data_IF_762082613445
#
_entry.id   IF_762082613445
#
_cell.length_a   1.000
_cell.length_b   1.000
_cell.length_c   1.000
_cell.angle_alpha   90.00
_cell.angle_beta   90.00
_cell.angle_gamma   90.00
#
_symmetry.space_group_name_H-M   'P 1'
#
loop_
_entity.id
_entity.type
_entity.pdbx_description
1 polymer ?
#
# COMPACT_ATOMS: atom_id res chain seq x y z
N UNK A 1 -0.73 -10.63 -11.71
CA UNK A 1 -2.14 -10.61 -11.06
C UNK A 1 -1.24 -10.55 -9.53
N UNK A 2 -1.35 -9.65 -9.15
CA UNK A 2 -0.65 -9.21 -7.61
C UNK A 2 -1.50 -9.62 -6.96
N UNK A 3 -1.67 -10.38 -5.45
CA UNK A 3 -1.79 -10.66 -4.38
C UNK A 3 -1.80 -9.56 -3.57
N UNK A 4 -3.24 -8.54 -3.03
CA UNK A 4 -2.39 -8.28 -1.74
C UNK A 4 -3.54 -8.95 -0.25
N UNK A 5 -1.96 -8.61 0.18
CA UNK A 5 -2.18 -8.81 1.47
C UNK A 5 -2.44 -7.64 2.48
N UNK A 6 -3.16 -7.55 4.11
CA UNK A 6 -2.84 -6.40 4.37
C UNK A 6 -2.27 -6.97 5.81
N UNK A 7 -1.33 -5.60 6.33
CA UNK A 7 -0.43 -5.77 7.26
C UNK A 7 -1.25 -6.03 8.02
N UNK A 8 -1.52 -6.86 9.06
CA UNK A 8 -1.72 -7.00 10.81
C UNK A 8 -0.78 -6.54 11.87
N UNK A 9 -1.14 -5.92 12.44
CA UNK A 9 -0.42 -4.93 13.69
C UNK A 9 0.27 -5.99 14.37
N UNK A 10 1.40 -6.06 14.57
CA UNK A 10 1.52 -6.74 15.78
C UNK A 10 1.32 -6.67 16.98
N UNK A 11 0.62 -7.92 17.75
CA UNK A 11 -0.35 -8.17 19.19
C UNK A 11 -1.01 -7.86 18.91
N UNK A 12 -2.27 -6.98 18.56
CA UNK A 12 -3.74 -7.34 18.85
C UNK A 12 -4.20 -7.35 16.98
N UNK A 13 -3.11 -7.57 16.10
CA UNK A 13 -3.90 -8.39 14.57
C UNK A 13 -4.63 -7.27 14.21
N UNK A 14 -4.83 -6.27 13.97
CA UNK A 14 -5.38 -5.17 13.69
C UNK A 14 -4.93 -4.57 12.34
N UNK A 15 -5.79 -4.47 11.08
CA UNK A 15 -5.96 -4.00 10.05
C UNK A 15 -6.14 -2.49 9.93
N UNK A 16 -4.50 -2.24 10.12
CA UNK A 16 -4.41 -0.95 9.78
C UNK A 16 -4.74 0.04 9.20
N UNK A 17 -4.88 -0.91 7.97
CA UNK A 17 -5.63 0.27 6.86
C UNK A 17 -6.70 0.14 6.28
N UNK A 18 -7.71 -1.15 6.87
CA UNK A 18 -9.29 -1.11 6.81
C UNK A 18 -9.61 0.16 8.23
N UNK A 19 -8.85 -0.06 9.17
CA UNK A 19 -9.38 0.35 10.54
C UNK A 19 -9.15 2.21 9.94
N UNK A 20 -8.09 3.02 9.11
CA UNK A 20 -8.08 4.07 9.17
C UNK A 20 -8.62 4.34 7.94
N UNK A 21 -8.68 3.62 6.91
CA UNK A 21 -9.94 4.01 6.06
C UNK A 21 -11.44 4.10 6.26
N UNK A 22 -11.97 3.63 7.40
CA UNK A 22 -13.02 3.40 7.73
C UNK A 22 -13.24 4.78 8.65
N UNK A 23 -11.88 5.16 9.48
CA UNK A 23 -11.91 6.45 9.97
C UNK A 23 -11.90 7.93 8.93
N UNK A 24 -11.79 7.58 8.06
CA UNK A 24 -11.08 8.67 6.85
C UNK A 24 -12.72 9.31 6.49
N UNK A 25 -12.49 10.86 6.89
CA UNK A 25 -13.81 11.89 6.70
C UNK A 25 -14.42 11.65 5.04
N UNK A 26 -13.24 12.15 4.31
CA UNK A 26 -13.34 12.08 3.06
C UNK A 26 -13.90 11.47 2.60
N UNK A 27 -15.04 10.84 1.65
CA UNK A 27 -15.77 10.11 0.82
C UNK A 27 -14.82 10.05 -0.83
N UNK A 28 -14.55 10.97 -1.34
CA UNK A 28 -13.94 10.92 -2.33
C UNK A 28 -12.40 10.86 -2.09
N UNK A 29 -12.12 10.82 -1.35
CA UNK A 29 -10.50 9.95 -0.87
C UNK A 29 -10.74 8.59 -0.67
N UNK A 30 -11.83 8.43 0.04
CA UNK A 30 -11.89 6.46 0.19
C UNK A 30 -11.85 6.20 -0.94
N UNK A 31 -12.62 6.61 -2.40
CA UNK A 31 -12.86 5.96 -3.19
C UNK A 31 -11.52 6.16 -3.94
N UNK A 32 -10.68 7.35 -4.34
CA UNK A 32 -9.61 7.48 -4.70
C UNK A 32 -8.87 6.30 -4.34
N UNK A 33 -8.76 5.99 -3.02
CA UNK A 33 -8.00 4.91 -2.15
C UNK A 33 -8.05 3.50 -2.47
N UNK A 34 -9.23 3.14 -2.43
CA UNK A 34 -9.68 1.94 -3.05
C UNK A 34 -9.33 1.77 -4.42
N UNK A 35 -9.86 2.60 -5.32
CA UNK A 35 -9.70 2.20 -6.75
C UNK A 35 -8.45 2.37 -7.20
N UNK A 36 -7.14 3.00 -6.30
CA UNK A 36 -6.03 2.84 -6.49
C UNK A 36 -5.25 1.35 -5.90
N UNK A 37 -5.93 0.84 -4.66
CA UNK A 37 -5.48 -0.30 -4.51
C UNK A 37 -5.83 -1.42 -5.02
N UNK A 38 -7.07 -1.61 -5.38
CA UNK A 38 -7.77 -2.76 -6.60
C UNK A 38 -6.61 -2.59 -7.66
N UNK A 39 -6.43 -1.37 -8.27
CA UNK A 39 -5.54 -1.31 -9.60
C UNK A 39 -3.96 -1.87 -9.84
N UNK A 40 -3.48 -2.22 -8.15
CA UNK A 40 -2.19 -2.94 -7.72
C UNK A 40 -2.29 -4.40 -8.14
N UNK A 41 -3.62 -4.90 -7.66
CA UNK A 41 -3.60 -6.14 -8.35
C UNK A 41 -3.71 -6.54 -9.10
N UNK A 42 -4.10 -5.64 -10.11
CA UNK A 42 -3.87 -5.96 -12.05
C UNK A 42 -2.76 -5.24 -12.31
N UNK A 43 -1.58 -5.17 -11.37
CA UNK A 43 -0.66 -4.51 -11.51
C UNK A 43 -0.38 -3.10 -12.03
N UNK A 44 -1.32 -2.31 -12.08
CA UNK A 44 -0.98 -0.70 -12.21
C UNK A 44 -0.86 -0.01 -11.19
N UNK A 45 0.48 0.00 -10.67
CA UNK A 45 0.97 0.58 -9.35
C UNK A 45 0.62 2.42 -9.51
N UNK A 46 0.31 2.81 -10.78
CA UNK A 46 0.04 4.27 -10.67
C UNK A 46 1.91 5.15 -10.14
N UNK A 47 1.20 6.49 -9.69
CA UNK A 47 2.33 6.77 -8.82
C UNK A 47 2.74 6.43 -7.79
N UNK A 48 4.48 5.98 -7.62
CA UNK A 48 4.84 4.82 -6.81
C UNK A 48 5.87 5.41 -6.51
N UNK A 49 6.66 5.23 -5.43
CA UNK A 49 8.27 5.61 -4.93
C UNK A 49 8.67 4.44 -4.07
N UNK A 50 9.92 3.56 -4.26
CA UNK A 50 10.42 3.56 -3.47
C UNK A 50 10.94 3.77 -2.11
N UNK A 51 10.96 3.44 -1.42
CA UNK A 51 11.52 4.30 -0.22
C UNK A 51 12.86 3.51 0.09
N UNK A 52 12.55 2.52 1.68
CA UNK A 52 13.42 1.91 2.28
C UNK A 52 13.25 1.12 2.54
N UNK A 53 13.94 -0.19 2.68
CA UNK A 53 13.77 -1.33 3.63
C UNK A 53 12.58 -1.78 2.76
N UNK A 54 12.58 -2.29 1.72
CA UNK A 54 11.47 -2.53 0.68
C UNK A 54 10.02 -2.45 0.34
N UNK A 55 9.79 -1.17 1.14
CA UNK A 55 8.53 -0.61 1.46
C UNK A 55 8.26 0.52 0.19
N UNK A 56 7.23 0.78 -0.09
CA UNK A 56 6.67 1.52 -1.46
C UNK A 56 5.60 2.53 -0.93
N UNK A 57 5.59 3.73 -1.64
CA UNK A 57 4.69 4.61 -1.15
C UNK A 57 3.87 4.31 -2.52
N UNK A 58 2.53 4.47 -2.59
CA UNK A 58 1.52 5.05 -3.24
C UNK A 58 1.32 6.09 -3.34
N UNK A 59 1.42 7.22 -4.06
CA UNK A 59 0.27 8.55 -3.94
C UNK A 59 -0.59 8.48 -4.63
N UNK A 60 -1.69 9.65 -4.14
CA UNK A 60 -3.32 9.37 -4.55
C UNK A 60 -3.31 11.03 -3.86
N UNK A 61 -3.26 11.27 -4.94
CA UNK A 61 -3.58 12.90 -5.18
C UNK A 61 -5.27 13.35 -5.57
N UNK A 62 -5.71 13.07 -3.98
CA UNK A 62 -6.71 13.57 -3.99
C UNK A 62 -7.61 13.77 -2.36
N UNK A 63 -7.92 15.37 -2.53
CA UNK A 63 -8.23 15.89 -1.12
C UNK A 63 -6.83 16.37 -1.07
N UNK A 64 -6.25 16.42 0.18
CA UNK A 64 -4.97 16.72 0.94
C UNK A 64 -4.20 16.01 0.75
N UNK A 65 -4.07 14.97 -0.09
CA UNK A 65 -2.66 14.31 -0.48
C UNK A 65 -2.80 13.12 0.14
N UNK A 66 -3.34 11.78 0.14
CA UNK A 66 -3.04 10.34 0.66
C UNK A 66 -1.94 9.71 0.17
N UNK A 67 -1.06 8.64 1.25
CA UNK A 67 -0.38 8.17 1.23
C UNK A 67 -0.70 6.50 1.35
N UNK A 68 -0.30 5.22 0.61
CA UNK A 68 -0.29 4.12 0.97
C UNK A 68 0.77 3.41 1.20
N UNK A 69 1.04 2.75 2.21
CA UNK A 69 2.28 1.69 1.99
C UNK A 69 2.22 0.48 2.02
N UNK A 70 3.05 -0.12 0.85
CA UNK A 70 2.99 -1.33 0.66
C UNK A 70 4.45 -1.68 0.63
N UNK A 71 4.52 -3.48 0.87
CA UNK A 71 5.73 -4.14 0.59
C UNK A 71 5.80 -4.95 -0.55
N UNK A 72 6.82 -5.35 -1.01
CA UNK A 72 6.62 -6.40 -2.18
C UNK A 72 7.40 -7.67 -2.00
N UNK A 73 6.64 -8.88 -1.02
CA UNK A 73 7.68 -10.15 -0.89
C UNK A 73 7.78 -10.31 -1.14
N UNK A 74 7.59 -10.37 -2.95
CA UNK A 74 8.72 -11.16 -4.03
C UNK A 74 10.07 -10.66 -4.32
N UNK A 75 10.07 -9.16 -4.04
CA UNK A 75 10.94 -8.51 -4.92
C UNK A 75 11.96 -8.52 -3.49
N UNK A 76 11.51 -8.52 -2.30
CA UNK A 76 12.58 -8.61 -1.12
C UNK A 76 13.47 -9.33 -1.06
N UNK A 77 12.56 -11.01 -1.43
CA UNK A 77 13.84 -12.30 -1.76
C UNK A 77 14.59 -12.08 -2.80
N UNK A 78 14.71 -11.33 -3.79
CA UNK A 78 15.21 -10.89 -5.28
C UNK A 78 16.96 -9.78 -4.68
N UNK A 79 16.76 -8.68 -3.82
CA UNK A 79 17.55 -8.06 -3.81
C UNK A 79 18.50 -8.58 -1.85
N UNK A 80 18.07 -8.93 -1.33
CA UNK A 80 18.64 -9.92 -0.52
C UNK A 80 19.85 -10.80 -1.08
N UNK A 81 19.28 -11.37 -2.19
CA UNK A 81 20.31 -12.56 -2.74
C UNK A 81 21.18 -12.25 -3.65
N UNK A 82 21.18 -10.40 -3.64
CA UNK A 82 22.73 -9.53 -4.71
C UNK A 82 23.55 -8.90 -3.34
N UNK A 83 22.64 -9.12 -2.14
CA UNK A 83 24.20 -8.10 -1.48
C UNK A 83 24.90 -9.17 -0.67
N UNK A 84 24.73 -10.44 -0.39
CA UNK A 84 25.45 -11.75 0.00
C UNK A 84 26.59 -12.26 -0.68
#
# INVERSE_FOLDING_TARGET
>A
MYRIEHYLSAGEHRDLYIDWLQRLRDNHAKVAVVRRVTRIELGSFGDHKFCRDGAWELRIDAGPGYRVYRQDWQRRQYDEKQIS
#
